data_IF_071762785853
#
_entry.id   IF_071762785853
#
_cell.length_a   1.000
_cell.length_b   1.000
_cell.length_c   1.000
_cell.angle_alpha   90.00
_cell.angle_beta   90.00
_cell.angle_gamma   90.00
#
_symmetry.space_group_name_H-M   'P 1'
#
loop_
_entity.id
_entity.type
_entity.pdbx_description
1 polymer ?
#
# COMPACT_ATOMS: atom_id res chain seq x y z
N UNK A 1 -29.74 -65.46 8.93
CA UNK A 1 -28.48 -64.41 8.75
C UNK A 1 -28.76 -63.96 7.41
N UNK A 2 -29.09 -62.86 6.79
CA UNK A 2 -29.17 -61.77 6.18
C UNK A 2 -30.22 -61.96 5.03
N UNK A 3 -31.37 -60.66 5.26
CA UNK A 3 -32.53 -60.41 4.41
C UNK A 3 -31.93 -59.52 3.49
N UNK A 4 -32.26 -59.77 2.33
CA UNK A 4 -32.14 -58.47 0.75
C UNK A 4 -32.69 -57.58 1.17
N UNK A 5 -31.30 -56.42 1.54
CA UNK A 5 -31.92 -55.13 1.06
C UNK A 5 -31.87 -54.82 -0.48
N UNK A 6 -33.21 -54.95 -0.73
CA UNK A 6 -33.62 -54.59 -1.87
C UNK A 6 -34.62 -53.88 -2.64
N UNK A 7 -34.06 -52.64 -3.45
CA UNK A 7 -35.24 -51.81 -4.03
C UNK A 7 -35.22 -50.45 -2.86
N UNK A 8 -34.93 -49.71 -2.19
CA UNK A 8 -35.35 -48.38 -1.46
C UNK A 8 -34.74 -47.07 -2.76
N UNK A 9 -34.27 -47.65 -3.80
CA UNK A 9 -34.58 -46.44 -4.73
C UNK A 9 -35.65 -46.74 -5.55
N UNK A 10 -36.27 -47.20 -5.99
CA UNK A 10 -37.93 -47.48 -6.40
C UNK A 10 -38.87 -46.98 -5.80
N UNK A 11 -38.28 -45.74 -4.91
CA UNK A 11 -39.99 -45.33 -3.96
C UNK A 11 -39.83 -43.86 -3.99
N UNK A 12 -38.22 -43.31 -4.33
CA UNK A 12 -38.09 -41.78 -4.47
C UNK A 12 -38.41 -41.39 -6.01
N UNK A 13 -39.41 -40.32 -5.85
CA UNK A 13 -39.54 -40.22 -7.17
C UNK A 13 -38.98 -38.94 -7.72
N UNK A 14 -38.20 -38.95 -8.82
CA UNK A 14 -37.25 -38.38 -9.49
C UNK A 14 -37.69 -36.98 -9.91
N UNK A 15 -39.21 -36.84 -9.78
CA UNK A 15 -39.45 -35.64 -9.90
C UNK A 15 -39.66 -34.61 -9.16
N UNK A 16 -40.26 -35.43 -7.54
CA UNK A 16 -39.95 -34.60 -6.14
C UNK A 16 -38.55 -34.32 -5.43
N UNK A 17 -37.50 -35.38 -6.32
CA UNK A 17 -36.04 -35.02 -6.42
C UNK A 17 -35.46 -34.04 -6.91
N UNK A 18 -36.00 -33.90 -8.24
CA UNK A 18 -35.43 -32.81 -9.08
C UNK A 18 -36.22 -31.53 -9.00
N UNK A 19 -37.45 -31.52 -7.87
CA UNK A 19 -38.20 -30.86 -8.25
C UNK A 19 -37.17 -29.30 -7.52
N UNK A 20 -37.54 -27.88 -8.20
CA UNK A 20 -36.90 -26.91 -7.52
C UNK A 20 -38.16 -25.86 -7.09
N UNK A 21 -38.01 -24.98 -5.88
CA UNK A 21 -38.73 -24.09 -5.68
C UNK A 21 -38.55 -22.67 -5.94
N UNK A 22 -39.41 -21.87 -6.56
CA UNK A 22 -39.48 -20.57 -6.94
C UNK A 22 -40.46 -19.73 -6.37
N UNK A 23 -40.02 -18.74 -5.94
CA UNK A 23 -40.46 -17.76 -5.43
C UNK A 23 -41.94 -17.38 -5.85
N UNK A 24 -42.92 -16.87 -4.93
CA UNK A 24 -44.48 -16.21 -5.83
C UNK A 24 -44.06 -15.04 -5.81
N UNK A 25 -44.04 -14.54 -7.43
CA UNK A 25 -43.85 -12.82 -7.22
C UNK A 25 -45.48 -11.98 -7.51
N UNK A 26 -45.50 -10.64 -7.20
CA UNK A 26 -46.19 -10.01 -7.32
C UNK A 26 -46.35 -9.37 -8.29
N UNK A 27 -46.68 -9.09 -9.13
CA UNK A 27 -46.24 -7.98 -10.53
C UNK A 27 -46.68 -6.41 -10.26
N UNK A 28 -45.85 -5.17 -9.96
CA UNK A 28 -47.18 -3.87 -9.39
C UNK A 28 -46.96 -3.34 -10.74
N UNK A 29 -48.06 -2.83 -10.98
CA UNK A 29 -48.30 -1.53 -12.75
C UNK A 29 -48.34 -0.41 -12.12
N UNK A 30 -47.38 -0.06 -11.39
CA UNK A 30 -47.30 1.59 -11.09
C UNK A 30 -46.11 2.64 -12.49
N UNK A 31 -46.52 3.37 -12.77
CA UNK A 31 -45.15 4.14 -13.37
C UNK A 31 -44.48 4.51 -12.69
N UNK A 32 -44.67 5.30 -11.51
CA UNK A 32 -44.35 5.68 -10.41
C UNK A 32 -42.89 5.16 -9.93
N UNK A 33 -43.50 3.72 -9.63
CA UNK A 33 -42.53 2.56 -8.68
C UNK A 33 -41.34 2.15 -10.01
N UNK A 34 -41.91 1.55 -11.23
CA UNK A 34 -41.19 1.28 -12.50
C UNK A 34 -39.93 2.63 -12.57
N UNK A 35 -40.70 3.80 -12.78
CA UNK A 35 -39.53 4.74 -13.31
C UNK A 35 -38.62 4.57 -11.38
N UNK A 36 -38.56 4.59 -10.60
CA UNK A 36 -38.14 4.75 -9.33
C UNK A 36 -37.08 3.21 -9.66
N UNK A 37 -37.80 2.60 -9.49
CA UNK A 37 -36.81 0.74 -9.58
C UNK A 37 -35.69 1.02 -10.88
N UNK A 38 -36.52 1.42 -12.09
CA UNK A 38 -34.80 1.30 -12.89
C UNK A 38 -34.30 2.08 -12.89
N UNK A 39 -34.74 3.72 -12.54
CA UNK A 39 -33.75 4.33 -12.30
C UNK A 39 -32.50 3.87 -10.79
N UNK A 40 -33.31 3.60 -10.12
CA UNK A 40 -31.98 2.63 -9.41
C UNK A 40 -31.09 1.62 -9.43
N UNK A 41 -32.00 0.90 -10.67
CA UNK A 41 -30.79 -0.17 -11.00
C UNK A 41 -30.40 0.16 -12.14
N UNK A 42 -29.93 1.21 -12.78
CA UNK A 42 -29.38 1.95 -13.91
C UNK A 42 -28.25 2.92 -13.40
N UNK A 43 -28.59 3.43 -12.27
CA UNK A 43 -27.82 4.18 -11.47
C UNK A 43 -26.57 3.01 -10.64
N UNK A 44 -27.45 2.00 -9.97
CA UNK A 44 -26.29 0.91 -9.47
C UNK A 44 -25.75 -0.11 -10.21
N UNK A 45 -26.09 -0.30 -11.56
CA UNK A 45 -25.74 -1.03 -12.65
C UNK A 45 -24.59 -0.13 -12.94
N UNK A 46 -24.61 1.34 -13.76
CA UNK A 46 -23.46 2.26 -13.91
C UNK A 46 -22.11 2.35 -12.86
N UNK A 47 -22.57 2.34 -11.38
CA UNK A 47 -21.85 2.65 -10.24
C UNK A 47 -21.15 1.23 -10.27
N UNK A 48 -21.36 0.17 -10.56
CA UNK A 48 -20.69 -1.32 -10.38
C UNK A 48 -19.83 -1.40 -11.62
N UNK A 49 -20.01 -0.72 -12.82
CA UNK A 49 -19.73 -0.83 -14.07
C UNK A 49 -18.23 -0.05 -13.62
N UNK A 50 -18.55 1.50 -13.62
CA UNK A 50 -17.40 2.21 -12.92
C UNK A 50 -16.47 1.38 -12.18
N UNK A 51 -17.07 0.89 -10.60
CA UNK A 51 -16.09 0.42 -9.83
C UNK A 51 -15.53 -0.43 -10.50
N UNK A 52 -15.91 -1.70 -11.21
CA UNK A 52 -15.33 -2.63 -11.50
C UNK A 52 -13.69 -2.11 -12.45
N UNK A 53 -13.99 -1.19 -13.37
CA UNK A 53 -13.40 -0.52 -14.77
C UNK A 53 -12.33 -0.04 -13.93
N UNK A 54 -12.39 1.12 -12.60
CA UNK A 54 -11.50 2.11 -12.80
C UNK A 54 -10.57 1.52 -11.29
N UNK A 55 -11.67 1.01 -10.13
CA UNK A 55 -10.85 0.39 -9.18
C UNK A 55 -9.69 -1.31 -9.48
N UNK A 56 -10.28 -1.71 -11.19
CA UNK A 56 -9.79 -2.54 -11.69
C UNK A 56 -10.32 -3.81 -10.81
N UNK A 57 -11.34 -4.50 -10.41
CA UNK A 57 -11.47 -5.42 -9.44
C UNK A 57 -11.53 -6.75 -9.76
N UNK A 58 -11.53 -7.07 -10.86
CA UNK A 58 -11.19 -8.07 -11.98
C UNK A 58 -9.48 -8.68 -11.78
N UNK A 59 -8.77 -7.55 -11.02
CA UNK A 59 -7.32 -8.05 -10.92
C UNK A 59 -6.70 -8.09 -9.61
N UNK A 60 -5.88 -9.25 -9.60
CA UNK A 60 -5.68 -10.16 -7.87
C UNK A 60 -4.16 -9.31 -7.87
N UNK A 61 -4.58 -8.08 -6.96
CA UNK A 61 -3.63 -6.27 -6.81
C UNK A 61 -3.00 -7.34 -5.77
N UNK A 62 -1.31 -7.20 -5.75
CA UNK A 62 -0.58 -7.26 -4.84
C UNK A 62 0.40 -6.22 -4.60
N UNK A 63 1.14 -5.53 -3.61
CA UNK A 63 2.37 -4.85 -3.93
C UNK A 63 3.78 -5.84 -4.17
N UNK A 64 4.15 -5.16 -4.85
CA UNK A 64 5.47 -5.81 -5.77
C UNK A 64 6.66 -5.99 -4.30
N UNK A 65 7.14 -7.73 -4.71
CA UNK A 65 8.53 -8.01 -3.22
C UNK A 65 9.73 -7.14 -4.09
N UNK A 66 10.72 -6.92 -3.89
CA UNK A 66 11.89 -6.29 -4.33
C UNK A 66 12.44 -7.34 -5.06
N UNK A 67 13.01 -6.88 -6.23
CA UNK A 67 14.03 -7.94 -6.85
C UNK A 67 15.29 -7.49 -6.78
N UNK A 68 16.00 -7.83 -8.09
CA UNK A 68 17.33 -7.25 -7.89
C UNK A 68 17.43 -6.15 -8.47
N UNK A 69 18.60 -5.39 -7.58
CA UNK A 69 18.90 -3.78 -8.65
C UNK A 69 20.31 -3.53 -9.29
N UNK A 70 20.93 -3.34 -9.89
CA UNK A 70 22.12 -3.60 -10.38
C UNK A 70 22.54 -1.85 -10.86
N UNK A 71 23.32 -1.28 -10.48
CA UNK A 71 23.74 -0.05 -10.94
C UNK A 71 25.48 -0.49 -11.25
N UNK A 72 25.36 0.68 -12.48
CA UNK A 72 26.70 0.58 -13.13
C UNK A 72 26.95 1.78 -13.87
N UNK A 73 28.27 2.25 -13.75
CA UNK A 73 28.32 3.07 -14.20
C UNK A 73 29.42 3.91 -15.65
N UNK A 74 29.47 4.51 -16.07
CA UNK A 74 29.84 4.37 -17.22
C UNK A 74 30.68 6.08 -17.63
N UNK A 75 31.72 6.05 -17.87
CA UNK A 75 32.56 7.47 -18.27
C UNK A 75 31.93 8.31 -19.56
N UNK A 76 31.86 9.17 -19.57
CA UNK A 76 31.51 10.04 -20.60
C UNK A 76 32.01 9.78 -21.84
N UNK A 77 31.90 9.74 -23.35
CA UNK A 77 32.20 9.86 -24.54
C UNK A 77 32.96 11.29 -24.47
N UNK A 78 34.52 11.19 -24.65
CA UNK A 78 35.38 12.49 -25.28
C UNK A 78 36.31 12.54 -23.99
N UNK A 79 36.83 13.91 -23.78
CA UNK A 79 37.61 14.62 -22.74
C UNK A 79 37.03 15.07 -21.71
N UNK A 80 37.68 14.56 -20.30
CA UNK A 80 37.17 14.82 -18.89
C UNK A 80 37.29 16.32 -19.30
N UNK A 81 36.26 16.86 -18.49
CA UNK A 81 36.36 18.24 -18.12
C UNK A 81 36.13 18.80 -16.90
N UNK A 82 37.58 19.91 -16.83
CA UNK A 82 37.52 20.80 -15.33
C UNK A 82 36.50 21.72 -15.14
N UNK A 83 35.82 21.09 -13.88
CA UNK A 83 34.45 22.24 -13.35
C UNK A 83 34.81 23.06 -12.50
N UNK A 84 33.75 23.75 -12.46
CA UNK A 84 34.26 25.08 -11.50
C UNK A 84 34.51 25.18 -10.33
N UNK A 85 33.85 24.39 -9.62
CA UNK A 85 34.09 23.89 -8.16
C UNK A 85 35.47 23.39 -8.00
N UNK A 86 36.40 23.15 -8.69
CA UNK A 86 37.98 22.83 -8.95
C UNK A 86 38.64 24.12 -8.02
N UNK A 87 38.23 25.22 -8.43
CA UNK A 87 39.07 26.12 -7.78
C UNK A 87 38.90 26.10 -6.10
N UNK A 88 37.85 25.66 -5.65
CA UNK A 88 37.51 25.39 -4.45
C UNK A 88 38.84 24.77 -3.58
N UNK A 89 39.06 23.34 -3.83
CA UNK A 89 39.68 22.60 -3.50
C UNK A 89 40.04 21.37 -4.90
N UNK A 90 41.31 21.50 -5.11
CA UNK A 90 42.53 20.64 -6.26
C UNK A 90 40.92 19.57 -6.74
N UNK A 91 41.42 19.49 -8.29
CA UNK A 91 40.46 18.00 -8.81
C UNK A 91 41.27 17.12 -9.18
N UNK A 92 40.54 16.24 -9.44
CA UNK A 92 41.24 14.67 -9.87
C UNK A 92 40.32 14.22 -11.02
N UNK A 93 41.11 13.47 -11.53
CA UNK A 93 40.50 12.86 -12.91
C UNK A 93 40.15 11.43 -12.27
N UNK A 94 39.03 10.67 -12.78
CA UNK A 94 38.67 9.12 -12.19
C UNK A 94 37.85 8.40 -12.99
N UNK A 95 38.14 7.57 -13.13
CA UNK A 95 37.70 6.44 -14.08
C UNK A 95 36.23 6.16 -13.21
N UNK A 96 35.13 5.49 -14.03
CA UNK A 96 34.17 4.85 -13.91
C UNK A 96 34.34 3.94 -12.16
N UNK A 97 35.16 3.19 -12.45
CA UNK A 97 35.22 1.79 -11.43
C UNK A 97 36.29 2.57 -9.94
N UNK A 98 37.07 3.93 -10.13
CA UNK A 98 37.73 4.16 -8.80
C UNK A 98 36.64 5.01 -8.31
N UNK A 99 35.27 5.87 -9.24
CA UNK A 99 34.32 6.65 -8.54
C UNK A 99 33.45 5.96 -7.86
N UNK A 100 32.54 4.76 -8.82
CA UNK A 100 31.74 3.99 -8.28
C UNK A 100 32.53 2.78 -7.42
N UNK A 101 31.98 3.21 -6.09
CA UNK A 101 32.10 1.81 -5.24
C UNK A 101 31.01 0.87 -4.73
N UNK A 102 30.77 -0.01 -4.24
CA UNK A 102 29.74 -0.78 -3.89
C UNK A 102 30.29 -1.44 -2.44
N UNK A 103 29.73 -1.37 -1.70
CA UNK A 103 29.86 -1.85 0.01
C UNK A 103 29.36 -3.43 0.10
N UNK A 104 28.62 -3.63 -0.82
CA UNK A 104 27.68 -4.42 -1.13
C UNK A 104 26.52 -4.96 -0.40
N UNK A 105 26.05 -3.04 -0.02
CA UNK A 105 24.52 -3.11 0.08
C UNK A 105 23.52 -3.08 -1.17
N UNK A 106 22.75 -4.17 -0.78
CA UNK A 106 21.83 -4.70 -1.75
C UNK A 106 20.84 -3.44 -2.09
N UNK A 107 20.37 -2.80 -3.36
CA UNK A 107 19.97 -1.44 -3.61
C UNK A 107 20.45 -0.15 -3.34
N UNK A 108 21.66 -0.63 -2.61
CA UNK A 108 22.64 0.95 -2.88
C UNK A 108 24.10 0.88 -4.02
N UNK A 109 23.93 1.79 -3.95
CA UNK A 109 25.16 2.69 -4.77
C UNK A 109 26.16 3.42 -4.19
N UNK A 110 27.50 3.55 -4.17
CA UNK A 110 28.15 4.78 -3.95
C UNK A 110 28.68 5.68 -4.59
N UNK A 111 28.83 6.60 -4.88
CA UNK A 111 29.45 7.90 -6.06
C UNK A 111 30.34 8.57 -4.69
N UNK A 112 31.86 8.24 -5.17
CA UNK A 112 32.67 9.64 -4.76
C UNK A 112 32.81 10.75 -5.47
N UNK A 113 32.31 11.75 -4.51
CA UNK A 113 32.40 13.07 -4.95
C UNK A 113 33.82 13.97 -4.43
N UNK A 114 34.44 13.32 -3.39
CA UNK A 114 35.57 13.72 -2.86
C UNK A 114 36.33 12.88 -1.74
N UNK A 115 37.52 12.89 -2.26
CA UNK A 115 38.54 12.32 -1.77
C UNK A 115 39.98 12.94 -0.65
N UNK A 116 39.88 11.78 0.55
CA UNK A 116 41.49 12.23 0.96
C UNK A 116 41.92 11.24 1.26
N UNK A 117 43.24 10.88 1.48
CA UNK A 117 43.99 9.83 1.38
C UNK A 117 45.18 9.80 2.88
N UNK A 118 44.79 8.62 3.39
CA UNK A 118 46.30 8.33 4.52
C UNK A 118 47.24 7.18 4.26
N UNK A 119 48.44 7.59 4.28
CA UNK A 119 49.48 6.55 4.30
C UNK A 119 49.91 6.26 5.30
N UNK A 120 50.16 5.13 5.67
CA UNK A 120 50.68 4.23 7.09
C UNK A 120 51.41 3.79 6.92
N UNK A 121 52.78 4.00 7.23
CA UNK A 121 54.11 3.09 6.61
C UNK A 121 54.13 1.56 7.47
N UNK A 122 55.15 0.85 6.80
CA UNK A 122 55.30 -0.25 6.97
C UNK A 122 56.08 -0.36 8.17
N UNK A 123 55.39 -1.65 9.17
CA UNK A 123 56.72 -1.53 10.79
C UNK A 123 57.38 -2.30 10.31
N UNK A 124 58.56 -2.61 10.56
CA UNK A 124 59.93 -3.61 10.49
C UNK A 124 59.16 -4.98 11.18
N UNK A 125 59.10 -5.96 11.15
CA UNK A 125 58.85 -7.37 11.41
C UNK A 125 57.58 -7.42 11.59
N UNK A 126 56.32 -6.33 10.83
CA UNK A 126 54.94 -6.59 11.05
C UNK A 126 54.58 -6.89 9.45
N UNK A 127 53.77 -7.97 9.18
CA UNK A 127 52.80 -8.38 8.31
C UNK A 127 51.15 -7.35 8.59
N UNK A 128 50.75 -6.72 7.90
CA UNK A 128 49.52 -6.03 7.84
C UNK A 128 48.98 -6.77 7.48
N UNK A 129 48.91 -7.51 6.27
CA UNK A 129 47.51 -8.18 6.04
C UNK A 129 47.34 -9.57 6.61
N UNK A 130 48.19 -9.95 7.40
CA UNK A 130 48.06 -10.77 8.43
C UNK A 130 48.42 -10.72 9.55
N UNK A 131 48.03 -10.15 10.40
CA UNK A 131 48.92 -9.40 11.40
C UNK A 131 48.80 -10.86 12.72
N UNK A 132 49.61 -11.43 12.83
CA UNK A 132 49.83 -12.47 13.83
C UNK A 132 49.75 -11.98 15.39
N UNK A 133 50.42 -11.03 15.73
CA UNK A 133 50.59 -10.33 16.77
C UNK A 133 49.93 -8.74 17.23
N UNK A 134 48.62 -8.50 17.83
CA UNK A 134 48.37 -7.40 18.20
C UNK A 134 48.71 -6.04 17.84
N UNK A 135 50.07 -6.13 18.16
CA UNK A 135 51.23 -5.02 18.12
C UNK A 135 51.36 -4.49 16.30
N UNK A 136 51.08 -5.67 15.74
CA UNK A 136 51.39 -5.20 14.17
C UNK A 136 49.64 -4.80 13.21
N UNK A 137 48.99 -4.54 14.13
CA UNK A 137 47.63 -4.09 13.79
C UNK A 137 48.07 -2.80 13.62
N UNK A 138 47.47 -2.49 12.27
CA UNK A 138 47.33 -0.69 11.74
C UNK A 138 46.44 -0.37 12.12
N UNK A 139 46.93 0.80 13.12
CA UNK A 139 45.95 1.54 14.13
C UNK A 139 47.11 2.77 14.66
N UNK A 140 48.03 2.89 13.54
CA UNK A 140 49.69 3.53 13.88
C UNK A 140 48.94 5.12 13.17
N UNK A 141 50.42 6.07 13.70
CA UNK A 141 49.93 7.54 13.21
C UNK A 141 50.28 7.63 11.54
N UNK A 142 49.68 8.21 10.96
CA UNK A 142 49.73 8.48 9.86
C UNK A 142 51.04 8.68 9.18
N UNK A 143 51.74 8.76 8.13
CA UNK A 143 53.09 9.48 7.67
C UNK A 143 52.44 10.72 6.76
N UNK A 144 51.49 10.76 5.50
CA UNK A 144 51.23 11.34 5.19
C UNK A 144 49.65 11.58 4.91
N UNK A 145 49.01 12.73 4.78
CA UNK A 145 48.16 12.84 5.12
C UNK A 145 47.69 13.97 3.25
N UNK A 146 47.09 13.07 3.02
CA UNK A 146 46.67 14.05 1.51
C UNK A 146 45.99 15.20 1.77
N UNK A 147 45.98 15.99 0.85
CA UNK A 147 45.10 17.15 1.14
C UNK A 147 43.57 17.15 0.33
N UNK A 148 42.77 17.55 0.85
CA UNK A 148 41.06 16.91 -0.21
C UNK A 148 40.96 17.18 -1.62
N UNK A 149 40.98 16.36 -2.36
CA UNK A 149 40.29 16.65 -3.71
C UNK A 149 39.21 15.96 -4.20
N UNK A 150 38.43 17.03 -5.09
CA UNK A 150 37.44 17.09 -5.87
C UNK A 150 37.73 15.72 -7.05
N UNK A 151 36.24 15.11 -7.71
CA UNK A 151 36.61 14.53 -8.44
C UNK A 151 35.30 15.30 -9.36
N UNK A 152 36.53 15.63 -10.79
CA UNK A 152 35.85 16.73 -11.69
C UNK A 152 34.41 15.56 -12.74
N UNK A 153 33.63 16.67 -13.72
CA UNK A 153 33.34 16.11 -14.11
C UNK A 153 31.97 15.17 -14.23
N UNK A 154 31.93 14.93 -12.67
CA UNK A 154 30.80 13.91 -12.24
C UNK A 154 29.44 13.79 -13.42
N UNK A 155 28.79 15.22 -13.24
CA UNK A 155 27.61 15.34 -13.70
C UNK A 155 27.37 14.20 -15.26
N UNK A 156 28.14 14.62 -15.74
CA UNK A 156 28.24 13.88 -17.46
C UNK A 156 28.40 12.40 -17.46
N UNK A 157 28.77 11.61 -16.34
CA UNK A 157 28.81 10.13 -16.30
C UNK A 157 27.61 9.73 -16.33
N UNK A 158 27.27 8.13 -17.01
CA UNK A 158 25.75 7.97 -17.11
C UNK A 158 25.76 6.67 -16.25
N UNK A 159 24.70 6.55 -15.32
CA UNK A 159 24.36 5.76 -14.47
C UNK A 159 23.07 4.21 -15.60
N UNK A 160 23.80 3.54 -15.87
CA UNK A 160 22.61 2.42 -16.16
C UNK A 160 22.22 1.74 -14.31
N UNK A 161 20.83 1.96 -14.89
CA UNK A 161 20.14 1.24 -13.97
C UNK A 161 19.31 -0.01 -13.94
N UNK A 162 19.54 -1.46 -13.52
CA UNK A 162 18.64 -2.50 -13.96
C UNK A 162 18.24 -2.86 -12.39
N UNK A 163 16.47 -2.98 -13.35
CA UNK A 163 16.02 -3.31 -11.66
C UNK A 163 14.69 -4.77 -12.66
N UNK A 164 14.96 -5.85 -11.25
CA UNK A 164 13.56 -6.75 -11.55
C UNK A 164 12.49 -6.27 -10.38
N UNK A 165 11.39 -7.25 -10.35
CA UNK A 165 10.50 -6.95 -9.77
C UNK A 165 9.23 -8.27 -10.00
N UNK A 166 8.79 -8.58 -8.63
CA UNK A 166 8.47 -10.02 -8.62
C UNK A 166 7.05 -9.88 -7.24
N UNK A 167 6.01 -10.43 -8.33
CA UNK A 167 4.98 -10.56 -7.20
C UNK A 167 4.91 -12.45 -6.77
N UNK A 168 4.22 -12.43 -5.64
CA UNK A 168 4.59 -13.55 -4.61
C UNK A 168 3.12 -14.78 -4.97
N UNK A 169 1.95 -14.01 -4.87
CA UNK A 169 0.60 -14.58 -5.06
C UNK A 169 0.24 -14.61 -6.65
N UNK A 170 0.93 -14.00 -7.72
CA UNK A 170 -0.06 -13.76 -8.97
C UNK A 170 1.28 -14.17 -9.59
N UNK A 171 2.67 -14.66 -9.43
CA UNK A 171 3.52 -15.32 -9.85
C UNK A 171 4.20 -14.23 -10.91
N UNK A 172 4.59 -12.71 -11.17
CA UNK A 172 4.43 -11.95 -11.82
C UNK A 172 6.27 -12.25 -11.53
N UNK A 173 6.96 -12.13 -12.52
CA UNK A 173 8.87 -11.94 -12.66
C UNK A 173 9.23 -10.79 -13.62
N UNK A 174 9.19 -9.81 -13.72
CA UNK A 174 9.21 -8.84 -15.26
C UNK A 174 10.62 -8.23 -14.51
N UNK A 175 11.83 -7.76 -15.67
CA UNK A 175 12.56 -6.80 -15.56
C UNK A 175 12.39 -5.30 -15.99
N UNK A 176 12.78 -4.80 -15.72
CA UNK A 176 12.70 -3.19 -16.56
C UNK A 176 13.13 -3.58 -18.33
N UNK A 177 13.61 -4.06 -18.76
CA UNK A 177 14.13 -4.10 -20.39
C UNK A 177 12.00 -4.31 -20.56
N UNK A 178 11.55 -4.98 -20.00
CA UNK A 178 10.18 -5.39 -20.17
C UNK A 178 9.32 -4.13 -19.89
N UNK A 179 9.05 -3.54 -19.25
CA UNK A 179 8.58 -2.71 -18.74
C UNK A 179 8.46 -0.96 -19.52
N UNK A 180 7.77 -0.41 -19.49
CA UNK A 180 7.77 1.34 -19.63
C UNK A 180 7.83 2.08 -18.53
N UNK A 181 9.22 2.96 -18.25
CA UNK A 181 9.36 3.78 -17.27
C UNK A 181 9.89 5.34 -17.63
N UNK A 182 9.51 5.48 -16.25
CA UNK A 182 9.78 6.96 -16.54
C UNK A 182 10.64 7.51 -15.20
N UNK A 183 11.61 8.93 -15.46
CA UNK A 183 11.85 9.45 -14.12
C UNK A 183 11.02 10.70 -14.38
N UNK A 184 10.56 10.57 -12.69
CA UNK A 184 9.84 11.95 -12.25
C UNK A 184 10.64 12.75 -12.05
N UNK A 185 10.77 13.95 -12.55
CA UNK A 185 11.46 15.63 -11.76
C UNK A 185 10.48 15.98 -10.56
N UNK A 186 10.90 16.04 -9.68
CA UNK A 186 10.37 16.46 -8.51
C UNK A 186 10.18 18.16 -8.70
N UNK A 187 8.86 18.47 -9.02
CA UNK A 187 8.54 20.07 -9.43
C UNK A 187 8.49 20.90 -8.04
N UNK A 188 9.53 21.11 -7.27
CA UNK A 188 9.57 20.97 -5.58
C UNK A 188 10.08 21.99 -6.29
N UNK A 189 9.34 23.86 -6.51
CA UNK A 189 9.97 25.06 -6.20
C UNK A 189 11.22 25.48 -6.36
N UNK A 190 11.92 24.69 -7.56
CA UNK A 190 13.23 25.45 -7.42
C UNK A 190 13.35 25.75 -9.10
N UNK A 191 13.14 27.12 -9.28
CA UNK A 191 13.54 28.35 -10.12
C UNK A 191 14.15 27.54 -11.00
N UNK A 192 14.96 26.77 -11.11
CA UNK A 192 16.88 26.46 -11.73
C UNK A 192 16.38 24.99 -12.77
N UNK A 193 15.09 24.44 -12.78
CA UNK A 193 14.82 23.45 -13.12
C UNK A 193 13.09 23.41 -13.93
N UNK A 194 12.32 24.68 -14.35
CA UNK A 194 11.24 24.48 -14.63
C UNK A 194 11.33 24.02 -16.15
N UNK A 195 11.74 24.12 -16.63
CA UNK A 195 11.80 23.70 -18.53
C UNK A 195 12.30 22.10 -18.58
N UNK A 196 12.86 21.25 -17.74
CA UNK A 196 12.77 19.80 -17.96
C UNK A 196 12.42 19.14 -18.49
N UNK A 197 12.50 18.34 -19.93
CA UNK A 197 11.41 17.40 -20.23
C UNK A 197 11.99 16.38 -19.36
N UNK A 198 10.78 14.91 -18.65
CA UNK A 198 10.46 13.92 -18.15
C UNK A 198 10.96 13.03 -18.91
N UNK A 199 12.21 12.06 -18.60
CA UNK A 199 13.02 10.60 -19.30
C UNK A 199 11.88 9.82 -19.39
N UNK A 200 11.79 9.07 -20.25
CA UNK A 200 10.92 7.90 -20.54
C UNK A 200 11.50 6.85 -21.31
N UNK A 201 11.16 6.05 -20.75
CA UNK A 201 11.99 4.47 -21.12
C UNK A 201 11.17 3.83 -22.15
N UNK A 202 11.55 3.24 -22.83
CA UNK A 202 10.46 2.97 -23.58
C UNK A 202 10.77 1.20 -24.28
N UNK A 203 10.83 -0.11 -24.13
CA UNK A 203 11.16 -0.98 -24.48
C UNK A 203 11.89 -1.21 -26.51
N UNK A 204 10.37 -0.37 -26.68
CA UNK A 204 10.95 0.04 -28.19
C UNK A 204 11.76 0.66 -28.74
N UNK A 205 12.16 1.65 -28.09
CA UNK A 205 13.01 3.00 -28.03
C UNK A 205 14.43 2.78 -27.50
N UNK A 206 14.94 1.19 -26.73
CA UNK A 206 15.94 1.16 -25.94
C UNK A 206 16.90 0.58 -26.79
N UNK A 207 18.09 1.52 -26.77
CA UNK A 207 19.20 0.62 -27.82
C UNK A 207 19.45 -0.95 -27.51
N UNK A 208 19.92 -1.41 -28.84
CA UNK A 208 20.21 -3.05 -28.63
C UNK A 208 21.51 -3.25 -27.84
N UNK A 209 21.46 -4.27 -26.83
CA UNK A 209 22.36 -4.74 -25.76
C UNK A 209 22.47 -3.78 -24.90
N UNK A 210 21.56 -3.05 -23.88
CA UNK A 210 21.32 -1.97 -23.13
C UNK A 210 20.53 -2.75 -22.27
N UNK A 211 20.60 -3.75 -21.39
CA UNK A 211 19.49 -4.11 -20.34
C UNK A 211 18.71 -2.95 -19.04
N UNK A 212 19.53 -2.10 -19.17
CA UNK A 212 18.75 -1.07 -18.18
C UNK A 212 18.67 0.18 -18.61
N UNK A 213 18.06 0.74 -17.88
CA UNK A 213 17.87 2.53 -18.08
C UNK A 213 19.11 3.28 -17.71
N UNK A 214 19.16 3.91 -18.92
CA UNK A 214 20.71 5.04 -18.85
C UNK A 214 20.03 6.42 -18.43
N UNK A 215 20.86 6.91 -17.06
CA UNK A 215 20.39 8.21 -16.47
C UNK A 215 21.98 8.74 -16.06
N UNK A 216 21.93 10.20 -16.70
CA UNK A 216 23.23 10.92 -16.26
C UNK A 216 23.30 10.95 -14.66
N UNK A 217 24.59 11.20 -13.90
CA UNK A 217 24.25 11.63 -12.49
C UNK A 217 23.76 13.14 -12.40
N UNK A 218 24.06 13.93 -13.14
CA UNK A 218 23.21 15.23 -13.59
C UNK A 218 22.07 15.40 -13.96
N UNK A 219 21.32 14.32 -14.35
CA UNK A 219 19.82 14.11 -14.09
C UNK A 219 19.38 13.81 -13.16
N UNK A 220 19.61 12.90 -12.47
CA UNK A 220 19.47 12.19 -11.09
C UNK A 220 19.36 13.25 -10.07
N UNK A 221 20.66 14.32 -9.96
CA UNK A 221 20.25 15.02 -8.87
C UNK A 221 19.27 16.05 -9.09
N UNK A 222 19.65 16.47 -10.34
CA UNK A 222 18.34 17.51 -11.06
C UNK A 222 17.07 17.06 -10.38
N UNK A 223 16.49 15.60 -10.96
CA UNK A 223 14.94 14.97 -10.56
C UNK A 223 15.23 14.86 -8.96
N UNK A 224 15.92 14.67 -8.16
CA UNK A 224 16.01 14.79 -6.99
C UNK A 224 16.57 16.25 -6.42
N UNK A 225 16.13 17.14 -7.18
CA UNK A 225 16.19 18.74 -6.58
C UNK A 225 17.70 19.17 -5.78
N UNK A 226 18.53 18.17 -5.93
CA UNK A 226 20.06 18.14 -4.81
C UNK A 226 21.03 18.84 -5.66
N UNK A 227 21.25 20.25 -4.97
CA UNK A 227 22.80 20.56 -5.45
C UNK A 227 23.61 20.61 -5.19
N UNK A 228 25.11 19.88 -5.33
CA UNK A 228 25.48 19.67 -4.65
C UNK A 228 26.87 20.87 -4.15
N UNK A 229 26.97 21.96 -4.79
CA UNK A 229 27.91 23.04 -4.66
C UNK A 229 26.89 23.78 -3.27
N UNK A 230 25.61 23.30 -2.79
CA UNK A 230 24.77 24.59 -1.72
C UNK A 230 25.82 23.80 -0.75
N UNK A 231 25.18 24.57 0.46
CA UNK A 231 25.86 24.84 1.73
C UNK A 231 25.21 23.45 2.11
N UNK A 232 26.01 21.95 3.04
CA UNK A 232 25.32 20.96 3.51
C UNK A 232 24.67 21.66 4.90
N UNK A 233 23.56 20.77 4.81
CA UNK A 233 22.58 20.93 6.42
C UNK A 233 23.24 19.51 7.19
N UNK A 234 24.29 18.80 7.04
CA UNK A 234 24.70 17.61 7.72
C UNK A 234 24.96 18.03 8.93
N UNK A 235 24.79 17.40 9.95
CA UNK A 235 25.58 17.28 11.49
C UNK A 235 27.25 17.17 11.60
N UNK A 236 27.57 16.32 10.47
CA UNK A 236 28.70 16.06 10.81
C UNK A 236 29.36 17.00 9.76
N UNK A 237 28.68 17.96 8.59
CA UNK A 237 29.55 19.30 8.35
C UNK A 237 29.93 20.52 8.94
N UNK A 238 31.14 20.94 8.25
CA UNK A 238 31.74 21.57 8.75
C UNK A 238 30.96 23.16 8.17
N UNK A 239 29.67 23.74 8.98
CA UNK A 239 28.68 24.84 8.70
C UNK A 239 29.41 25.90 8.44
N UNK A 240 30.85 26.09 9.68
CA UNK A 240 31.28 27.88 10.17
C UNK A 240 32.43 27.71 9.11
N UNK A 241 32.84 27.17 7.42
CA UNK A 241 33.34 26.97 6.87
C UNK A 241 32.59 26.99 5.42
N UNK A 242 31.63 26.95 5.42
CA UNK A 242 30.40 26.65 4.31
C UNK A 242 30.41 25.33 3.70
N UNK A 243 31.31 24.92 4.57
CA UNK A 243 31.17 22.95 3.59
C UNK A 243 29.45 22.61 2.75
N UNK A 244 30.30 22.40 1.75
CA UNK A 244 29.44 21.91 0.79
C UNK A 244 28.78 20.59 0.53
N UNK A 245 27.66 19.86 0.44
CA UNK A 245 27.22 18.64 -0.34
C UNK A 245 27.99 17.71 -0.61
N UNK A 246 28.92 18.15 -1.57
CA UNK A 246 29.73 18.03 -2.45
C UNK A 246 31.20 17.15 -1.92
N UNK A 247 31.27 17.80 -0.62
CA UNK A 247 32.40 17.65 0.57
C UNK A 247 32.36 16.97 1.70
N UNK A 248 30.52 17.04 1.86
CA UNK A 248 30.17 16.19 3.25
C UNK A 248 29.68 15.11 2.56
N UNK A 249 29.14 14.97 1.33
CA UNK A 249 27.93 13.51 0.94
C UNK A 249 26.92 14.10 1.04
N UNK A 250 26.10 13.27 0.32
CA UNK A 250 24.23 13.30 0.14
C UNK A 250 23.84 11.62 0.07
N UNK A 251 22.79 11.62 0.37
CA UNK A 251 22.13 10.50 0.61
C UNK A 251 20.56 11.26 -0.25
N UNK A 252 20.82 10.08 -1.71
CA UNK A 252 19.65 10.45 -2.57
C UNK A 252 18.87 9.06 -2.41
N UNK A 253 17.23 8.91 -1.98
CA UNK A 253 16.63 7.84 -2.14
C UNK A 253 15.88 7.99 -3.63
N UNK A 254 15.90 6.76 -4.44
CA UNK A 254 14.89 6.48 -5.32
C UNK A 254 14.03 5.61 -5.55
N UNK A 255 12.89 6.47 -5.12
CA UNK A 255 11.49 5.27 -5.13
C UNK A 255 11.35 4.73 -6.37
N UNK A 256 11.44 3.55 -6.88
CA UNK A 256 11.00 2.74 -7.83
C UNK A 256 9.04 2.45 -7.54
N UNK A 257 8.13 2.85 -8.26
CA UNK A 257 6.96 2.68 -8.19
C UNK A 257 6.38 1.92 -9.65
N UNK A 258 5.94 0.62 -9.13
CA UNK A 258 5.13 -0.05 -10.03
C UNK A 258 3.94 -0.03 -10.06
N UNK A 259 3.44 -0.16 -11.13
CA UNK A 259 2.17 -0.41 -11.38
C UNK A 259 1.48 -1.10 -12.96
N UNK A 260 0.53 -0.91 -13.11
CA UNK A 260 -0.06 -1.88 -14.30
C UNK A 260 -1.59 -1.27 -14.84
N UNK A 261 -1.43 -0.84 -16.19
CA UNK A 261 -2.60 -0.60 -16.63
C UNK A 261 -3.96 -1.53 -16.36
N UNK A 262 -3.90 -2.87 -15.79
CA UNK A 262 -4.85 -3.44 -15.47
C UNK A 262 -5.14 -4.89 -16.52
N UNK A 263 -3.60 -4.24 -17.46
CA UNK A 263 -3.46 -5.76 -18.45
C UNK A 263 -1.93 -6.41 -18.59
N UNK A 264 -1.63 -6.52 -19.23
CA UNK A 264 -0.20 -6.65 -18.85
C UNK A 264 0.90 -6.24 -19.10
N UNK A 265 0.48 -4.74 -18.88
CA UNK A 265 1.47 -3.36 -19.64
C UNK A 265 2.16 -2.75 -18.46
N UNK A 266 3.58 -3.69 -17.94
CA UNK A 266 3.71 -3.09 -16.86
C UNK A 266 4.45 -1.68 -16.92
N UNK A 267 4.50 -1.02 -15.95
CA UNK A 267 4.88 0.23 -15.95
C UNK A 267 5.57 0.88 -15.10
N UNK A 268 6.65 1.69 -14.81
CA UNK A 268 7.31 1.91 -13.99
C UNK A 268 7.59 3.34 -13.54
N UNK A 269 7.51 4.34 -12.32
CA UNK A 269 8.14 5.41 -12.28
C UNK A 269 9.21 5.29 -11.34
N UNK A 270 10.36 6.27 -11.45
CA UNK A 270 11.31 6.71 -10.88
C UNK A 270 11.23 7.92 -10.00
N UNK A 271 10.93 8.20 -8.69
CA UNK A 271 11.28 9.49 -8.00
C UNK A 271 11.98 9.69 -7.25
N UNK A 272 13.04 10.62 -7.67
CA UNK A 272 14.14 10.90 -7.13
C UNK A 272 13.87 11.81 -5.65
N UNK A 273 14.66 12.38 -4.37
CA UNK A 273 14.66 13.09 -3.69
C UNK A 273 16.30 12.64 -2.65
N UNK A 274 16.78 14.02 -2.56
CA UNK A 274 17.75 14.07 -1.25
C UNK A 274 17.09 14.23 -0.07
N UNK A 275 17.67 13.50 0.84
CA UNK A 275 17.62 13.41 2.65
C UNK A 275 17.98 14.59 2.87
N UNK A 276 17.68 15.54 3.53
CA UNK A 276 18.29 16.52 3.97
C UNK A 276 18.92 16.06 5.46
N UNK A 277 19.77 16.98 5.74
CA UNK A 277 21.19 16.57 7.20
C UNK A 277 21.96 15.26 7.10
N UNK A 278 21.63 14.13 5.89
CA UNK A 278 22.27 13.39 5.61
C UNK A 278 23.52 13.33 5.03
N UNK A 279 24.76 13.05 5.60
CA UNK A 279 25.92 12.77 4.70
C UNK A 279 25.91 10.95 4.45
N UNK A 280 26.89 10.94 3.82
CA UNK A 280 27.69 9.63 3.67
C UNK A 280 29.12 9.75 3.20
N UNK A 281 29.92 9.07 3.76
CA UNK A 281 30.91 8.41 3.39
C UNK A 281 31.85 7.44 3.67
N UNK A 282 32.30 6.86 3.18
CA UNK A 282 33.30 5.29 3.13
C UNK A 282 34.90 5.46 3.36
N UNK A 283 35.54 4.96 4.38
CA UNK A 283 36.78 4.72 4.69
C UNK A 283 37.15 3.09 3.62
N UNK A 284 37.83 3.24 2.70
CA UNK A 284 38.13 2.04 2.08
C UNK A 284 39.89 2.25 2.51
N UNK A 285 40.57 0.51 2.66
CA UNK A 285 42.09 0.81 2.94
C UNK A 285 42.45 -0.21 1.84
N UNK A 286 43.70 0.03 1.71
CA UNK A 286 43.92 -0.56 0.47
C UNK A 286 45.75 -0.62 0.67
N UNK A 287 46.24 -2.48 1.02
CA UNK A 287 47.08 -2.99 1.33
C UNK A 287 48.39 -2.73 -0.16
N UNK A 288 49.32 -2.04 -0.06
CA UNK A 288 50.60 -2.17 -1.09
C UNK A 288 51.34 -3.20 -0.34
N UNK A 289 51.49 -3.95 -1.67
CA UNK A 289 52.50 -5.40 -1.27
C UNK A 289 53.69 -5.43 -1.11
N UNK A 290 54.63 -4.04 -2.03
CA UNK A 290 55.80 -3.67 -2.55
C UNK A 290 56.29 -3.31 -1.40
N UNK A 291 55.72 -2.38 -0.41
CA UNK A 291 56.25 -1.53 0.47
C UNK A 291 55.63 -1.78 1.87
N UNK A 292 54.63 -2.98 1.70
CA UNK A 292 54.02 -3.24 3.36
C UNK A 292 53.08 -2.24 3.50
N UNK A 293 53.38 -1.11 2.89
CA UNK A 293 52.32 0.09 3.20
C UNK A 293 51.18 0.16 3.21
N UNK A 294 50.36 0.41 4.44
CA UNK A 294 48.24 0.74 3.99
C UNK A 294 48.18 2.27 3.69
N UNK A 295 46.93 2.21 2.57
CA UNK A 295 46.28 3.27 2.52
C UNK A 295 45.06 3.68 2.54
N UNK A 296 44.53 4.21 3.35
CA UNK A 296 43.48 4.58 3.85
C UNK A 296 42.70 5.84 3.20
N UNK A 297 42.02 5.28 2.01
CA UNK A 297 41.08 6.38 0.85
C UNK A 297 39.64 7.01 2.04
N UNK A 298 39.49 8.01 2.67
CA UNK A 298 38.68 8.63 3.09
C UNK A 298 37.68 9.44 1.80
N UNK A 299 36.71 8.49 1.41
CA UNK A 299 36.02 8.78 0.70
C UNK A 299 34.26 9.42 1.12
N UNK A 300 34.07 10.61 0.13
CA UNK A 300 32.61 11.27 0.64
C UNK A 300 32.03 11.22 -0.58
N UNK A 301 30.33 11.48 -0.60
CA UNK A 301 29.81 11.63 -1.56
C UNK A 301 28.74 10.83 -1.63
N UNK A 302 28.29 10.79 -2.65
CA UNK A 302 26.89 10.44 -3.28
C UNK A 302 26.13 9.01 -2.81
N UNK A 303 25.55 8.73 -1.58
CA UNK A 303 25.05 7.25 -2.03
C UNK A 303 23.37 7.19 -2.68
N UNK A 304 23.25 6.49 -3.60
CA UNK A 304 21.83 6.01 -3.91
C UNK A 304 21.12 5.23 -3.54
N UNK A 305 20.05 4.91 -2.62
CA UNK A 305 19.30 4.15 -2.45
C UNK A 305 18.18 3.77 -2.85
N UNK A 306 18.20 3.04 -3.25
CA UNK A 306 16.79 2.51 -4.09
C UNK A 306 15.77 1.75 -3.63
N UNK A 307 14.41 1.92 -3.34
CA UNK A 307 13.68 1.31 -2.78
C UNK A 307 12.32 1.03 -3.97
N UNK A 308 12.06 -0.11 -3.82
CA UNK A 308 10.69 -0.87 -4.44
C UNK A 308 9.37 -0.77 -3.80
N UNK A 309 8.53 -0.17 -4.65
CA UNK A 309 7.10 -0.05 -4.16
C UNK A 309 5.97 -0.24 -4.94
N UNK A 310 4.80 0.05 -4.76
CA UNK A 310 3.54 0.20 -6.16
C UNK A 310 2.55 -1.14 -5.69
N UNK A 311 2.24 -1.20 -6.71
CA UNK A 311 0.66 -2.21 -7.06
C UNK A 311 0.71 -3.05 -8.36
N UNK A 312 0.67 -3.97 -8.47
CA UNK A 312 0.73 -5.10 -9.26
C UNK A 312 -0.08 -6.05 -9.88
N UNK A 313 -1.17 -6.15 -10.46
CA UNK A 313 -2.36 -6.63 -10.79
C UNK A 313 -1.57 -7.84 -12.40
N UNK A 314 -2.41 -8.91 -11.56
CA UNK A 314 -3.15 -9.98 -12.78
C UNK A 314 -4.29 -10.01 -13.19
N UNK A 315 -4.99 -10.19 -14.08
CA UNK A 315 -6.06 -10.89 -14.20
C UNK A 315 -6.60 -12.40 -13.06
N UNK A 316 -7.52 -11.89 -12.68
CA UNK A 316 -7.92 -13.48 -11.68
C UNK A 316 -9.40 -13.72 -11.58
N UNK A 317 -10.03 -14.66 -12.30
CA UNK A 317 -11.16 -14.83 -12.52
C UNK A 317 -11.95 -14.92 -11.57
N UNK A 318 -11.26 -15.49 -10.20
CA UNK A 318 -11.69 -15.50 -9.06
C UNK A 318 -12.08 -14.23 -8.15
N UNK A 319 -11.30 -13.12 -8.40
CA UNK A 319 -11.38 -11.92 -7.99
C UNK A 319 -12.89 -11.22 -8.72
N UNK A 320 -12.76 -11.15 -9.88
CA UNK A 320 -13.96 -10.58 -10.84
C UNK A 320 -15.18 -11.67 -10.48
N UNK A 321 -15.27 -12.93 -9.81
CA UNK A 321 -16.63 -13.40 -9.43
C UNK A 321 -16.88 -12.82 -8.32
N UNK A 322 -16.30 -12.99 -7.45
CA UNK A 322 -16.12 -12.33 -5.97
C UNK A 322 -17.13 -11.30 -5.79
N UNK A 323 -16.14 -10.02 -7.00
CA UNK A 323 -16.65 -8.81 -6.96
C UNK A 323 -18.45 -8.80 -7.78
N UNK A 324 -18.27 -9.38 -8.19
CA UNK A 324 -19.66 -9.92 -9.59
C UNK A 324 -20.59 -10.31 -7.99
N UNK A 325 -20.65 -11.07 -7.25
CA UNK A 325 -21.47 -11.71 -6.96
C UNK A 325 -21.61 -10.50 -5.81
N UNK A 326 -21.09 -10.09 -4.89
CA UNK A 326 -20.96 -8.87 -4.58
C UNK A 326 -21.80 -7.34 -4.76
N UNK A 327 -22.04 -7.37 -6.54
CA UNK A 327 -22.63 -6.62 -6.98
C UNK A 327 -23.83 -7.21 -7.19
N UNK A 328 -24.28 -8.08 -7.20
CA UNK A 328 -25.31 -8.71 -7.40
C UNK A 328 -26.29 -8.85 -6.67
N UNK A 329 -25.81 -8.94 -5.27
CA UNK A 329 -26.41 -8.13 -3.66
C UNK A 329 -26.52 -6.93 -3.50
N UNK A 330 -25.93 -5.94 -4.28
CA UNK A 330 -26.49 -4.97 -4.52
C UNK A 330 -27.36 -3.72 -5.16
N UNK A 331 -27.41 -4.69 -6.35
CA UNK A 331 -28.75 -4.63 -7.27
C UNK A 331 -29.83 -5.07 -7.04
N UNK A 332 -30.09 -6.16 -5.39
CA UNK A 332 -31.05 -6.12 -4.59
C UNK A 332 -31.61 -4.97 -3.24
N UNK A 333 -30.29 -4.25 -2.62
CA UNK A 333 -30.96 -3.14 -2.34
C UNK A 333 -31.96 -2.34 -3.44
N UNK A 334 -31.26 -2.61 -4.10
CA UNK A 334 -32.58 -1.56 -5.38
C UNK A 334 -34.05 -1.91 -4.99
N UNK A 335 -34.15 -2.96 -4.81
CA UNK A 335 -35.78 -3.46 -4.94
C UNK A 335 -36.56 -3.77 -3.06
N UNK A 336 -35.09 -3.43 -2.41
CA UNK A 336 -35.53 -3.23 -0.92
C UNK A 336 -35.86 -1.90 -0.44
N UNK A 337 -35.24 -1.26 -1.58
CA UNK A 337 -35.60 0.44 -1.12
C UNK A 337 -37.13 0.92 -1.73
N UNK A 338 -37.32 0.51 -3.22
CA UNK A 338 -38.43 0.39 -3.79
C UNK A 338 -39.66 0.37 -2.95
N UNK A 339 -39.24 -1.48 -2.48
CA UNK A 339 -40.54 -2.05 -1.80
C UNK A 339 -40.51 -1.11 -0.20
N UNK A 340 -40.08 -0.45 0.28
CA UNK A 340 -39.98 0.24 1.80
C UNK A 340 -40.73 2.04 0.98
N UNK A 341 -40.74 2.25 -0.41
CA UNK A 341 -40.88 3.56 -0.63
C UNK A 341 -42.81 2.97 -0.90
N UNK A 342 -42.82 2.24 -1.76
CA UNK A 342 -43.95 1.63 -1.79
C UNK A 342 -44.93 1.28 -0.53
N UNK A 343 -44.60 1.13 0.64
CA UNK A 343 -45.28 0.45 1.53
C UNK A 343 -45.61 1.31 2.39
N UNK A 344 -44.47 2.48 2.25
CA UNK A 344 -44.37 4.04 3.81
C UNK A 344 -45.14 4.68 2.71
N UNK A 345 -44.41 4.97 1.83
CA UNK A 345 -44.27 6.37 1.38
C UNK A 345 -45.60 6.84 0.46
N UNK A 346 -45.53 5.67 -0.35
CA UNK A 346 -47.31 6.00 -1.31
C UNK A 346 -48.35 6.26 -1.04
N UNK A 347 -49.60 6.84 -1.08
CA UNK A 347 -51.15 7.15 -0.88
C UNK A 347 -51.44 5.96 -0.79
N UNK A 348 -51.60 4.50 -1.68
CA UNK A 348 -52.11 3.83 -1.91
C UNK A 348 -51.50 2.72 -0.76
N UNK A 349 -50.56 3.48 -0.10
CA UNK A 349 -49.82 1.92 0.37
C UNK A 349 -50.77 0.48 0.79
N UNK A 350 -52.18 1.03 1.59
CA UNK A 350 -52.66 -0.28 1.78
C UNK A 350 -53.24 -1.39 0.60
N UNK A 351 -53.25 -1.01 -0.93
CA UNK A 351 -53.76 -1.71 -1.70
C UNK A 351 -52.30 -2.68 -2.04
N UNK A 352 -51.19 -2.00 -1.80
CA UNK A 352 -49.84 -2.86 -2.20
C UNK A 352 -49.64 -3.62 -1.09
N UNK A 353 -49.78 -3.37 0.01
CA UNK A 353 -49.66 -3.72 1.37
C UNK A 353 -50.74 -5.60 0.99
N UNK A 354 -51.91 -5.19 0.73
CA UNK A 354 -52.82 -6.44 0.52
C UNK A 354 -52.80 -7.24 -0.47
N UNK A 355 -52.18 -6.73 -1.61
CA UNK A 355 -51.25 -7.28 -2.45
C UNK A 355 -50.32 -8.39 -2.51
N UNK A 356 -49.36 -7.88 -1.75
CA UNK A 356 -47.82 -8.11 -0.97
C UNK A 356 -48.20 -9.24 -0.49
N UNK A 357 -48.85 -9.08 0.80
CA UNK A 357 -49.12 -10.05 2.46
C UNK A 357 -50.24 -10.76 1.96
N UNK A 358 -49.76 -12.03 2.17
CA UNK A 358 -51.09 -12.92 2.46
C UNK A 358 -50.99 -13.72 3.82
N UNK A 359 -52.08 -12.81 4.68
CA UNK A 359 -52.40 -13.13 6.06
C UNK A 359 -53.02 -14.60 6.30
N UNK A 360 -51.66 -15.46 6.70
CA UNK A 360 -52.58 -16.76 7.69
C UNK A 360 -53.35 -16.29 8.82
N UNK A 361 -54.64 -17.26 8.79
CA UNK A 361 -55.10 -17.44 9.71
C UNK A 361 -54.44 -17.84 11.29
N UNK A 362 -54.51 -17.02 12.99
CA UNK A 362 -53.53 -17.30 13.28
C UNK A 362 -53.73 -18.85 13.97
N UNK A 363 -52.25 -19.29 13.75
CA UNK A 363 -52.54 -20.71 14.04
C UNK A 363 -52.40 -21.13 15.70
N UNK A 364 -52.09 -20.36 16.21
CA UNK A 364 -52.83 -20.23 17.99
C UNK A 364 -54.28 -20.81 18.20
N UNK A 365 -55.05 -20.02 17.44
CA UNK A 365 -56.66 -20.14 17.36
C UNK A 365 -56.93 -21.05 16.43
N UNK A 366 -56.32 -21.71 15.80
CA UNK A 366 -56.33 -23.43 15.22
C UNK A 366 -55.91 -24.01 16.25
N UNK A 367 -54.98 -23.84 17.35
CA UNK A 367 -54.67 -24.97 18.20
C UNK A 367 -55.37 -25.10 18.97
N UNK A 368 -55.94 -23.54 19.38
CA UNK A 368 -56.48 -23.60 21.08
C UNK A 368 -58.30 -24.53 20.37
N UNK A 369 -58.65 -24.09 19.27
CA UNK A 369 -59.89 -24.85 18.37
C UNK A 369 -59.95 -26.34 18.49
N UNK A 370 -58.59 -27.20 17.69
CA UNK A 370 -58.15 -28.22 18.06
C UNK A 370 -57.62 -28.88 19.21
N UNK A 371 -57.72 -28.12 20.17
CA UNK A 371 -57.33 -28.61 21.81
C UNK A 371 -58.82 -28.28 22.78
N UNK A 372 -60.11 -27.81 21.96
CA UNK A 372 -61.00 -27.58 23.01
C UNK A 372 -61.37 -26.32 23.69
N UNK A 373 -59.95 -25.34 23.79
CA UNK A 373 -60.31 -24.36 24.33
C UNK A 373 -61.03 -23.45 23.61
N UNK A 374 -62.54 -23.14 24.38
CA UNK A 374 -63.45 -22.21 23.33
C UNK A 374 -63.07 -20.25 23.51
N UNK A 375 -62.83 -20.10 22.44
CA UNK A 375 -62.92 -18.82 22.47
C UNK A 375 -64.15 -18.26 21.63
N UNK A 376 -64.54 -17.07 23.28
CA UNK A 376 -65.58 -16.53 22.99
C UNK A 376 -65.53 -15.31 21.83
N UNK A 377 -65.95 -15.71 20.17
CA UNK A 377 -66.14 -14.51 19.42
C UNK A 377 -67.48 -13.67 19.57
N UNK A 378 -67.38 -12.51 20.28
CA UNK A 378 -68.33 -11.66 20.37
C UNK A 378 -68.13 -10.81 21.56
N UNK A 379 -68.02 -9.11 21.35
CA UNK A 379 -68.16 -8.37 22.29
C UNK A 379 -70.02 -7.88 22.45
N UNK A 380 -70.45 -8.63 23.07
CA UNK A 380 -71.58 -8.46 23.33
C UNK A 380 -71.88 -9.31 24.82
N UNK A 381 -71.71 -8.29 25.81
CA UNK A 381 -72.12 -8.12 27.23
C UNK A 381 -73.72 -8.96 27.42
N UNK A 382 -74.30 -9.63 27.45
CA UNK A 382 -75.51 -10.30 28.07
C UNK A 382 -75.62 -11.20 29.44
N UNK A 383 -76.45 -10.96 30.57
CA UNK A 383 -76.78 -10.75 31.81
C UNK A 383 -76.59 -11.79 32.34
N UNK A 384 -75.69 -11.66 33.60
CA UNK A 384 -76.32 -12.81 34.57
C UNK A 384 -77.34 -12.66 35.63
N UNK A 385 -77.97 -13.51 35.19
CA UNK A 385 -78.79 -13.54 36.52
C UNK A 385 -78.96 -14.83 37.57
N UNK A 386 -79.36 -14.60 38.43
CA UNK A 386 -78.79 -14.77 39.67
C UNK A 386 -79.21 -16.39 40.37
N UNK A 387 -78.16 -17.23 40.74
CA UNK A 387 -78.44 -18.41 41.60
C UNK A 387 -77.62 -17.93 43.06
N UNK A 388 -77.65 -17.91 44.08
CA UNK A 388 -78.08 -17.67 45.28
C UNK A 388 -76.59 -17.54 45.87
N UNK A 389 -76.04 -16.92 46.73
CA UNK A 389 -74.63 -16.98 47.66
C UNK A 389 -73.79 -15.33 48.00
N UNK A 390 -74.37 -14.71 49.43
CA UNK A 390 -73.53 -13.72 50.01
C UNK A 390 -73.55 -12.37 49.10
N UNK A 391 -73.70 -11.62 50.02
CA UNK A 391 -73.71 -9.96 50.43
C UNK A 391 -71.93 -9.77 50.36
N UNK A 392 -71.94 -8.58 49.78
CA UNK A 392 -71.65 -7.45 49.98
C UNK A 392 -70.60 -6.56 50.90
N UNK A 393 -69.46 -6.25 50.16
CA UNK A 393 -68.71 -4.78 50.86
C UNK A 393 -68.11 -4.22 49.78
N UNK A 394 -68.58 -3.28 49.56
CA UNK A 394 -67.99 -1.87 48.63
C UNK A 394 -66.94 -0.95 49.75
N UNK A 395 -66.46 0.47 48.44
CA UNK A 395 -65.57 -0.02 47.59
C UNK A 395 -64.48 1.14 47.85
N UNK A 396 -63.56 1.24 46.41
CA UNK A 396 -62.60 2.43 46.22
C UNK A 396 -61.63 2.86 46.99
N UNK A 397 -60.50 3.75 46.45
CA UNK A 397 -60.93 4.18 44.86
C UNK A 397 -59.05 4.55 44.37
N UNK A 398 -59.54 4.63 43.07
CA UNK A 398 -58.39 5.14 42.45
C UNK A 398 -57.63 6.57 42.81
N UNK A 399 -56.13 6.00 42.54
CA UNK A 399 -55.15 7.58 42.13
C UNK A 399 -54.35 7.45 41.41
N UNK A 400 -54.28 7.99 40.42
CA UNK A 400 -53.42 8.26 39.07
C UNK A 400 -52.14 9.30 40.07
N UNK A 401 -51.19 9.01 39.30
CA UNK A 401 -50.21 10.43 39.52
C UNK A 401 -48.59 9.36 38.24
N UNK A 402 -48.38 9.72 37.09
CA UNK A 402 -47.55 11.35 36.56
C UNK A 402 -45.98 11.28 36.89
N UNK A 403 -44.99 10.46 36.14
CA UNK A 403 -43.87 10.91 35.99
C UNK A 403 -42.61 10.38 36.45
N UNK A 404 -41.50 10.02 35.72
CA UNK A 404 -40.13 10.28 35.96
C UNK A 404 -39.16 8.97 36.33
N UNK A 405 -38.44 8.47 35.43
CA UNK A 405 -37.20 7.27 36.19
C UNK A 405 -36.18 8.94 36.03
N UNK A 406 -35.06 8.52 36.84
CA UNK A 406 -34.17 9.06 36.60
C UNK A 406 -32.93 7.47 37.09
N UNK A 407 -32.05 7.83 36.32
CA UNK A 407 -30.49 7.44 36.09
C UNK A 407 -29.95 6.78 37.26
N UNK A 408 -29.50 6.09 37.80
CA UNK A 408 -28.69 5.26 38.97
C UNK A 408 -27.46 5.39 38.67
N UNK A 409 -26.63 6.42 39.54
CA UNK A 409 -25.04 6.52 39.35
C UNK A 409 -24.76 5.56 40.61
N UNK A 410 -23.94 4.74 40.01
CA UNK A 410 -22.94 3.75 41.01
C UNK A 410 -21.96 4.70 41.84
N UNK A 411 -21.87 4.76 43.00
CA UNK A 411 -21.07 5.38 43.87
C UNK A 411 -20.76 3.93 45.12
N UNK A 412 -20.00 3.28 44.77
CA UNK A 412 -19.39 2.70 46.25
C UNK A 412 -18.45 3.30 46.92
N UNK A 413 -18.12 3.52 48.13
CA UNK A 413 -16.93 4.13 49.07
C UNK A 413 -16.26 3.23 49.80
N UNK A 414 -15.21 2.98 50.04
CA UNK A 414 -14.27 2.54 50.84
C UNK A 414 -12.90 2.15 51.03
N UNK A 415 -12.03 3.31 51.89
CA UNK A 415 -11.53 3.41 52.90
C UNK A 415 -10.71 2.30 53.35
N UNK A 416 -9.46 2.49 53.32
CA UNK A 416 -8.72 3.31 53.65
C UNK A 416 -6.75 2.88 53.91
N UNK A 417 -5.95 3.16 54.86
CA UNK A 417 -4.93 3.57 54.10
C UNK A 417 -3.42 2.59 55.22
N UNK A 418 -2.07 3.30 54.44
CA UNK A 418 -1.04 3.06 54.81
C UNK A 418 0.07 3.26 54.55
N UNK A 419 0.61 4.33 54.31
CA UNK A 419 1.97 5.12 54.56
C UNK A 419 3.45 4.27 53.72
N UNK A 420 4.22 5.19 53.44
CA UNK A 420 5.34 5.42 53.37
C UNK A 420 6.24 4.38 52.74
N UNK A 421 7.18 4.06 52.17
CA UNK A 421 8.80 4.19 52.11
C UNK A 421 9.05 4.95 50.09
#
# INVERSE_FOLDING_TARGET
MLSPVKNWWKRVDLDDLLGYDTFKVVHVRDRRLGFTFHGFQIAIFAYIIYSVIHNQLYLKKESPVPGAIRVSLLEPTGELQTSPYCQQKPCVFWGANQILYDPGDQGATFLTTRISTKVFPAREGCDFQLPTNAACRYNLQPSTVSPEYYITDLDRYTLMIEHSVRGTATGISIRNGEMSGRLLITKANNPYYQNETELHFSPQTRPPRVPGDIITVGQLLRASGAVLDAPSDAPGADQAKGETYRSSGIVLSVVIEYDNDGSTNFKYSYSANYIKGNEFKVEETIFNPTDGSITELNRHGIRIVFSQTGNIGKFDFMSLLTNLVASIALLKTATLLVEIFMLKFLPQRKMYYEAKYELTEDFDDLRKRRNGEDIDLEGRKKPTTLGPGVEVTQPSPCHTHFSAEPLVEHRDDHVGPSKAV
#
